data_IF_907375578760
#
_entry.id   IF_907375578760
#
_cell.length_a   1.000
_cell.length_b   1.000
_cell.length_c   1.000
_cell.angle_alpha   90.00
_cell.angle_beta   90.00
_cell.angle_gamma   90.00
#
_symmetry.space_group_name_H-M   'P 1'
#
loop_
_entity.id
_entity.type
_entity.pdbx_description
1 polymer ?
#
# COMPACT_ATOMS: atom_id res chain seq x y z
N UNK A 1 53.55 70.19 22.54
CA UNK A 1 52.83 71.13 21.78
C UNK A 1 51.17 71.47 22.25
N UNK A 2 50.84 72.24 22.04
CA UNK A 2 49.67 73.11 22.70
C UNK A 2 48.35 71.95 22.00
N UNK A 3 47.08 72.15 22.80
CA UNK A 3 46.07 72.67 24.03
C UNK A 3 45.19 72.04 23.54
N UNK A 4 44.43 72.33 25.08
CA UNK A 4 42.73 72.47 25.32
C UNK A 4 41.72 70.81 25.22
N UNK A 5 41.44 71.13 26.81
CA UNK A 5 39.96 70.55 26.57
C UNK A 5 38.70 71.98 26.53
N UNK A 6 37.66 71.86 26.23
CA UNK A 6 36.39 71.00 27.26
C UNK A 6 35.30 70.74 26.11
N UNK A 7 34.25 70.15 27.18
CA UNK A 7 32.79 70.24 27.41
C UNK A 7 32.03 69.52 25.68
N UNK A 8 30.83 69.39 25.99
CA UNK A 8 29.79 68.93 27.02
C UNK A 8 28.73 67.88 26.01
N UNK A 9 27.65 66.77 26.85
CA UNK A 9 26.40 67.14 26.38
C UNK A 9 26.44 65.15 25.46
N UNK A 10 25.78 64.76 25.98
CA UNK A 10 24.51 64.12 26.13
C UNK A 10 24.10 62.88 27.30
N UNK A 11 23.21 62.92 28.21
CA UNK A 11 22.57 61.81 28.99
C UNK A 11 21.54 61.05 28.15
N UNK A 12 21.23 59.89 28.81
CA UNK A 12 20.28 59.31 28.54
C UNK A 12 19.54 58.40 27.33
N UNK A 13 18.75 57.89 27.88
CA UNK A 13 18.58 56.59 27.30
C UNK A 13 19.25 55.10 26.76
N UNK A 14 19.02 53.95 27.31
CA UNK A 14 18.16 52.87 27.13
C UNK A 14 18.10 51.85 28.40
N UNK A 15 17.31 51.98 29.30
CA UNK A 15 16.59 51.09 30.00
C UNK A 15 15.32 50.78 29.58
N UNK A 16 14.84 50.06 28.57
CA UNK A 16 13.70 49.42 27.30
C UNK A 16 14.65 48.24 27.01
N UNK A 17 14.75 47.03 27.43
CA UNK A 17 14.89 46.20 26.28
C UNK A 17 14.45 44.47 27.11
N UNK A 18 13.92 44.62 28.25
CA UNK A 18 13.63 43.10 28.88
C UNK A 18 11.92 42.63 28.83
N UNK A 19 10.83 43.35 28.41
CA UNK A 19 9.77 43.13 28.25
C UNK A 19 9.56 42.49 27.08
N UNK A 20 9.70 43.07 25.87
CA UNK A 20 10.17 42.45 25.13
C UNK A 20 9.74 41.25 24.60
N UNK A 21 11.23 40.79 25.12
CA UNK A 21 11.25 39.49 24.60
C UNK A 21 10.74 38.02 25.60
N UNK A 22 10.01 38.31 27.00
CA UNK A 22 9.30 37.26 27.41
C UNK A 22 7.84 37.24 27.01
N UNK A 23 7.27 38.28 26.25
CA UNK A 23 5.78 38.29 25.48
C UNK A 23 6.44 37.46 24.44
N UNK A 24 7.46 37.14 23.46
CA UNK A 24 7.61 36.87 22.12
C UNK A 24 7.65 35.01 22.35
N UNK A 25 8.66 34.87 23.76
CA UNK A 25 8.72 33.71 24.36
C UNK A 25 8.05 32.89 24.91
N UNK A 26 6.43 33.62 25.58
CA UNK A 26 5.27 33.16 25.97
C UNK A 26 4.65 32.29 24.60
N UNK A 27 4.29 33.82 23.42
CA UNK A 27 3.70 33.79 22.11
C UNK A 27 4.08 32.63 21.13
N UNK A 28 5.71 31.95 21.26
CA UNK A 28 6.17 31.11 20.57
C UNK A 28 5.72 30.07 21.41
N UNK A 29 6.24 29.68 22.81
CA UNK A 29 6.18 28.58 23.36
C UNK A 29 4.24 28.15 23.49
N UNK A 30 3.80 28.43 22.71
CA UNK A 30 1.77 28.63 23.18
C UNK A 30 1.42 28.23 21.98
N UNK A 31 2.81 28.48 20.32
CA UNK A 31 2.43 27.91 19.33
C UNK A 31 2.74 26.45 18.86
N UNK A 32 3.88 26.08 19.86
CA UNK A 32 4.39 24.46 19.83
C UNK A 32 3.84 23.65 21.01
N UNK A 33 2.77 23.57 21.64
CA UNK A 33 2.35 23.22 22.32
C UNK A 33 1.13 21.57 21.83
N UNK A 34 1.37 20.78 21.72
CA UNK A 34 0.71 19.54 21.09
C UNK A 34 -0.57 19.92 21.44
N UNK A 35 -1.63 19.62 20.12
CA UNK A 35 -2.85 19.95 19.95
C UNK A 35 -3.32 20.06 21.82
N UNK A 36 -4.09 20.76 22.35
CA UNK A 36 -4.61 20.78 23.99
C UNK A 36 -5.55 19.97 23.68
N UNK A 37 -5.78 18.55 23.48
CA UNK A 37 -6.96 17.78 23.46
C UNK A 37 -7.61 18.05 25.31
N UNK A 38 -9.01 18.08 24.47
CA UNK A 38 -9.79 18.29 25.82
C UNK A 38 -10.55 16.50 26.50
N UNK A 39 -10.42 16.46 27.94
CA UNK A 39 -10.18 15.65 28.22
C UNK A 39 -11.86 15.11 28.89
N UNK A 40 -13.14 14.67 28.12
CA UNK A 40 -14.23 14.13 28.25
C UNK A 40 -14.58 13.45 29.49
N UNK A 41 -14.06 12.17 29.96
CA UNK A 41 -14.20 11.86 30.83
C UNK A 41 -14.32 12.46 31.99
N UNK A 42 -13.14 13.30 32.31
CA UNK A 42 -13.89 14.00 33.90
C UNK A 42 -14.31 14.77 33.87
N UNK A 43 -14.63 15.43 32.92
CA UNK A 43 -16.10 16.74 32.35
C UNK A 43 -17.35 15.62 32.89
N UNK A 44 -17.80 15.08 32.04
CA UNK A 44 -18.77 14.21 31.93
C UNK A 44 -19.04 13.02 33.76
N UNK A 45 -17.70 12.84 34.04
CA UNK A 45 -18.02 12.26 35.86
C UNK A 45 -18.20 13.23 36.64
N UNK A 46 -18.12 14.57 36.42
CA UNK A 46 -18.33 15.32 37.27
C UNK A 46 -20.01 15.51 36.65
N UNK A 47 -21.03 15.34 36.07
CA UNK A 47 -21.97 15.82 35.93
C UNK A 47 -22.51 16.60 34.89
N UNK A 48 -21.97 16.43 34.00
CA UNK A 48 -21.61 17.79 32.91
C UNK A 48 -22.39 17.66 32.13
N UNK A 49 -23.86 17.79 31.69
CA UNK A 49 -24.75 17.27 30.80
C UNK A 49 -23.56 17.45 29.48
N UNK A 50 -23.94 16.85 28.29
CA UNK A 50 -23.27 17.27 26.80
C UNK A 50 -23.55 18.49 26.34
N UNK A 51 -25.06 18.51 26.11
CA UNK A 51 -25.51 19.57 25.73
C UNK A 51 -25.20 21.26 26.18
N UNK A 52 -24.54 20.88 27.68
CA UNK A 52 -24.10 22.15 28.22
C UNK A 52 -22.51 22.77 27.39
N UNK A 53 -21.54 22.02 26.92
CA UNK A 53 -20.65 22.50 26.24
C UNK A 53 -21.54 22.19 24.69
N UNK A 54 -22.16 21.33 24.07
CA UNK A 54 -22.22 21.41 22.95
C UNK A 54 -23.87 22.22 22.64
N UNK A 55 -23.78 23.08 22.86
CA UNK A 55 -25.00 24.12 22.91
C UNK A 55 -25.48 24.38 21.21
N UNK A 56 -26.94 23.92 21.40
CA UNK A 56 -27.64 23.51 19.86
C UNK A 56 -27.37 22.60 19.00
N UNK A 57 -26.65 21.39 19.39
CA UNK A 57 -26.50 20.28 18.93
C UNK A 57 -27.70 19.82 18.24
N UNK A 58 -28.66 20.09 19.28
CA UNK A 58 -29.84 19.30 18.65
C UNK A 58 -30.93 19.77 17.36
N UNK A 59 -30.17 21.08 17.05
CA UNK A 59 -30.66 21.68 16.32
C UNK A 59 -29.82 21.97 14.75
N UNK A 60 -28.54 20.84 14.69
CA UNK A 60 -27.25 20.80 13.73
C UNK A 60 -28.25 20.25 12.89
N UNK A 61 -28.72 20.68 11.64
CA UNK A 61 -28.92 20.12 10.08
C UNK A 61 -27.70 19.15 9.33
N UNK A 62 -26.24 19.85 9.89
CA UNK A 62 -25.06 19.54 8.75
C UNK A 62 -24.12 18.71 9.78
N UNK A 63 -23.10 18.11 9.87
CA UNK A 63 -21.56 18.14 10.92
C UNK A 63 -20.72 19.47 10.41
N UNK A 64 -21.26 20.08 9.07
CA UNK A 64 -20.31 21.56 9.15
C UNK A 64 -20.31 22.19 10.25
N UNK A 65 -21.58 22.58 10.67
CA UNK A 65 -22.02 23.18 12.08
C UNK A 65 -21.41 23.19 13.15
N UNK A 66 -20.33 23.33 13.83
CA UNK A 66 -19.48 23.23 14.68
C UNK A 66 -20.18 24.01 16.14
N UNK A 67 -20.82 23.06 16.62
CA UNK A 67 -21.27 22.92 17.85
C UNK A 67 -20.39 22.48 18.91
N UNK A 68 -19.27 23.51 19.18
CA UNK A 68 -17.97 23.16 19.72
C UNK A 68 -17.76 23.95 21.26
N UNK A 69 -17.43 23.98 22.20
CA UNK A 69 -17.73 24.91 23.31
C UNK A 69 -16.35 25.80 22.95
N UNK A 70 -17.07 27.12 23.39
CA UNK A 70 -15.87 28.70 22.39
C UNK A 70 -15.21 28.58 24.64
N UNK A 71 -14.03 29.52 24.35
CA UNK A 71 -13.10 29.94 25.75
C UNK A 71 -14.03 30.74 26.73
N UNK A 72 -15.16 30.97 26.37
CA UNK A 72 -15.99 31.92 27.50
C UNK A 72 -16.71 30.47 28.44
N UNK A 73 -17.21 29.35 27.41
CA UNK A 73 -17.63 28.49 28.11
C UNK A 73 -17.24 27.64 28.67
N UNK A 74 -15.89 27.72 28.51
CA UNK A 74 -14.43 27.20 29.73
C UNK A 74 -14.38 28.18 30.87
N UNK A 75 -14.76 29.40 30.58
CA UNK A 75 -14.57 30.69 31.85
C UNK A 75 -15.57 30.44 32.31
N UNK A 76 -16.58 30.27 32.60
CA UNK A 76 -17.69 29.67 33.26
C UNK A 76 -17.42 28.85 34.75
N UNK A 77 -16.29 27.84 34.61
CA UNK A 77 -15.96 27.15 35.61
C UNK A 77 -14.39 27.04 35.66
N UNK A 78 -13.35 27.47 34.55
CA UNK A 78 -12.17 28.00 34.48
C UNK A 78 -11.52 29.46 34.26
N UNK A 79 -11.05 29.36 35.45
CA UNK A 79 -10.17 30.83 35.23
C UNK A 79 -8.92 30.62 34.50
N UNK A 80 -8.83 31.41 33.13
CA UNK A 80 -7.58 31.70 32.54
C UNK A 80 -7.36 30.35 31.32
N UNK A 81 -8.17 29.72 31.02
CA UNK A 81 -8.57 28.45 30.07
C UNK A 81 -8.71 29.14 28.52
N UNK A 82 -7.93 28.93 27.47
CA UNK A 82 -8.61 29.18 26.12
C UNK A 82 -9.16 27.58 25.72
N UNK A 83 -10.41 27.68 25.05
CA UNK A 83 -10.86 25.99 24.54
C UNK A 83 -10.02 25.87 23.54
N UNK A 84 -9.95 24.42 23.25
CA UNK A 84 -8.86 23.82 22.23
C UNK A 84 -9.74 24.39 21.01
N UNK A 85 -8.03 24.31 20.20
CA UNK A 85 -8.59 24.73 18.54
C UNK A 85 -9.04 23.72 17.65
N UNK A 86 -10.22 23.37 17.27
CA UNK A 86 -10.67 22.52 16.53
C UNK A 86 -9.90 22.05 15.31
N UNK A 87 -9.33 21.06 15.48
CA UNK A 87 -8.69 20.64 14.14
C UNK A 87 -9.66 20.32 13.32
N UNK A 88 -10.02 20.45 11.81
CA UNK A 88 -10.71 20.36 10.91
C UNK A 88 -10.94 18.40 10.65
N UNK A 89 -11.83 17.95 11.13
CA UNK A 89 -11.75 17.06 10.18
C UNK A 89 -12.44 16.82 8.90
N UNK A 90 -12.49 16.17 7.78
CA UNK A 90 -12.86 16.55 6.51
C UNK A 90 -14.30 15.26 7.57
N UNK A 91 -15.23 16.71 6.68
CA UNK A 91 -16.95 15.98 6.94
C UNK A 91 -16.77 14.98 5.56
N UNK A 92 -17.20 14.20 6.15
CA UNK A 92 -17.21 12.68 4.92
C UNK A 92 -18.56 11.73 5.15
N UNK A 93 -19.49 12.34 5.99
CA UNK A 93 -21.02 11.90 5.87
C UNK A 93 -21.84 12.95 5.86
N UNK A 94 -23.39 12.99 4.98
CA UNK A 94 -24.37 13.47 5.64
C UNK A 94 -25.13 13.28 6.69
N UNK A 95 -24.55 13.72 7.84
CA UNK A 95 -25.63 13.65 8.88
C UNK A 95 -25.98 14.65 9.32
N UNK A 96 -27.29 14.87 10.27
CA UNK A 96 -28.10 15.59 10.84
C UNK A 96 -28.31 15.41 12.45
N UNK A 97 -27.66 16.07 13.31
CA UNK A 97 -28.47 15.87 14.92
C UNK A 97 -30.08 15.87 15.04
N UNK A 98 -30.36 16.87 14.47
CA UNK A 98 -31.91 17.35 14.50
C UNK A 98 -32.76 16.20 13.92
N UNK A 99 -32.49 15.79 12.66
CA UNK A 99 -33.40 14.36 12.24
C UNK A 99 -32.95 13.45 13.24
N UNK A 100 -32.19 12.88 13.80
CA UNK A 100 -31.89 11.91 14.80
C UNK A 100 -32.50 11.74 16.27
N UNK A 101 -31.69 13.22 17.29
CA UNK A 101 -31.98 13.22 18.29
C UNK A 101 -33.54 12.56 18.69
N UNK A 102 -34.39 13.05 17.78
CA UNK A 102 -35.75 12.93 18.08
C UNK A 102 -36.59 12.02 17.76
N UNK A 103 -35.67 10.85 17.00
CA UNK A 103 -35.90 9.29 16.61
C UNK A 103 -36.39 8.65 18.28
N UNK A 104 -37.51 7.72 17.86
CA UNK A 104 -37.81 6.59 19.37
C UNK A 104 -36.51 5.37 19.35
N UNK A 105 -36.03 5.44 18.56
CA UNK A 105 -34.34 4.63 18.73
C UNK A 105 -33.35 5.61 19.15
N UNK A 106 -33.47 6.66 19.44
CA UNK A 106 -32.15 7.34 20.12
C UNK A 106 -32.61 8.19 21.18
N UNK A 107 -33.96 8.98 21.43
CA UNK A 107 -34.47 9.52 22.67
C UNK A 107 -33.88 10.48 23.12
N UNK A 108 -32.79 11.07 22.39
CA UNK A 108 -32.10 12.49 22.80
C UNK A 108 -30.89 11.70 23.70
N UNK A 109 -30.44 10.38 23.51
CA UNK A 109 -29.30 10.03 23.93
C UNK A 109 -27.97 9.90 23.23
N UNK A 110 -26.91 10.75 23.80
CA UNK A 110 -25.82 11.19 22.91
C UNK A 110 -25.09 9.37 22.58
N UNK A 111 -25.11 9.08 23.97
CA UNK A 111 -24.18 7.61 24.21
C UNK A 111 -24.55 6.53 23.24
N UNK A 112 -25.91 6.49 22.40
CA UNK A 112 -26.60 5.42 22.06
C UNK A 112 -25.54 5.42 20.36
N UNK A 113 -24.93 6.79 19.82
CA UNK A 113 -23.95 6.41 18.79
C UNK A 113 -22.45 7.07 19.49
N UNK A 114 -22.19 8.00 20.78
CA UNK A 114 -20.86 8.21 20.97
C UNK A 114 -20.59 7.22 21.92
N UNK A 115 -20.64 6.11 21.88
CA UNK A 115 -20.01 4.91 22.60
C UNK A 115 -18.47 5.51 23.47
N UNK A 116 -17.76 6.09 22.40
CA UNK A 116 -16.37 6.62 23.14
C UNK A 116 -16.53 8.03 23.13
N UNK A 117 -16.12 8.71 23.94
CA UNK A 117 -15.56 9.84 23.65
C UNK A 117 -14.19 10.21 23.20
N UNK A 118 -13.70 11.14 22.40
CA UNK A 118 -12.30 11.66 22.56
C UNK A 118 -11.50 11.48 23.87
N UNK A 119 -10.57 11.03 23.85
CA UNK A 119 -9.93 11.20 25.14
C UNK A 119 -8.27 12.05 25.19
N UNK A 120 -7.94 12.26 25.94
CA UNK A 120 -6.39 13.39 26.11
C UNK A 120 -5.59 11.97 25.37
N UNK A 121 -4.70 12.12 24.08
CA UNK A 121 -3.56 11.42 24.13
C UNK A 121 -4.12 9.84 23.00
N UNK A 122 -5.14 9.93 22.73
CA UNK A 122 -6.22 9.02 22.17
C UNK A 122 -6.41 9.61 20.88
N UNK A 123 -6.30 8.83 19.48
CA UNK A 123 -7.31 9.26 18.51
C UNK A 123 -8.62 9.61 18.23
N UNK A 124 -8.44 10.38 17.60
CA UNK A 124 -9.99 10.86 17.35
C UNK A 124 -11.03 9.78 17.16
N UNK A 125 -12.00 9.05 17.99
CA UNK A 125 -12.56 8.20 17.69
C UNK A 125 -14.03 8.54 16.73
N UNK A 126 -14.51 8.12 16.11
CA UNK A 126 -15.53 8.55 15.16
C UNK A 126 -16.46 6.87 15.03
N UNK A 127 -17.86 7.06 15.08
CA UNK A 127 -18.91 5.74 15.07
C UNK A 127 -18.17 4.92 13.80
N UNK A 128 -18.39 3.73 14.02
CA UNK A 128 -18.00 2.61 12.97
C UNK A 128 -19.58 3.11 11.95
N UNK A 129 -19.11 2.29 10.78
CA UNK A 129 -20.67 1.94 10.16
C UNK A 129 -21.58 0.99 10.70
N UNK A 130 -21.11 -0.08 11.76
CA UNK A 130 -22.08 -0.95 12.55
C UNK A 130 -23.10 -0.23 13.49
N UNK A 131 -22.48 1.06 13.98
CA UNK A 131 -23.71 2.09 14.78
C UNK A 131 -24.86 2.67 14.34
N UNK A 132 -24.25 2.59 12.66
CA UNK A 132 -25.76 3.19 11.65
C UNK A 132 -26.54 2.20 11.69
N UNK A 133 -25.85 0.81 10.75
CA UNK A 133 -26.72 0.12 10.31
C UNK A 133 -27.00 -0.82 11.60
N UNK A 134 -26.59 -0.68 12.58
CA UNK A 134 -27.60 -0.93 13.77
C UNK A 134 -29.06 -1.01 13.61
N UNK A 135 -29.52 0.07 13.48
CA UNK A 135 -30.88 0.92 13.27
C UNK A 135 -31.08 0.70 11.61
N UNK A 136 -30.28 1.31 10.98
CA UNK A 136 -30.64 1.54 9.44
C UNK A 136 -29.82 0.26 8.62
N UNK A 137 -31.45 -1.06 8.33
CA UNK A 137 -31.55 -1.50 6.65
C UNK A 137 -30.77 -1.28 5.94
N UNK A 138 -29.27 -1.20 5.51
CA UNK A 138 -28.70 -0.73 4.15
C UNK A 138 -28.15 -2.03 3.55
N UNK A 139 -27.99 -2.92 3.98
CA UNK A 139 -27.14 -4.27 3.45
C UNK A 139 -27.47 -4.47 2.30
N UNK A 140 -28.16 -3.89 1.34
CA UNK A 140 -28.73 -4.11 -0.21
C UNK A 140 -27.56 -3.05 -0.48
N UNK A 141 -28.29 -1.71 -0.01
CA UNK A 141 -26.60 -0.42 -0.61
C UNK A 141 -25.30 -0.77 -0.18
N UNK A 142 -25.15 -1.69 0.98
CA UNK A 142 -23.58 -1.72 1.29
C UNK A 142 -23.23 -2.98 -0.12
N UNK A 143 -23.87 -4.01 0.01
CA UNK A 143 -24.03 -4.78 -1.24
C UNK A 143 -23.54 -4.71 -2.72
N UNK A 144 -24.31 -4.06 -2.33
CA UNK A 144 -24.61 -3.09 -4.28
C UNK A 144 -23.43 -2.00 -4.59
N UNK A 145 -22.67 -1.63 -3.44
CA UNK A 145 -21.73 -0.51 -3.10
C UNK A 145 -22.25 0.93 -3.82
N UNK A 146 -23.52 0.69 -3.20
CA UNK A 146 -24.20 2.35 -3.18
C UNK A 146 -23.74 3.25 -1.87
N UNK A 147 -22.89 3.89 -1.52
CA UNK A 147 -22.43 4.48 -0.38
C UNK A 147 -22.75 6.18 -0.04
N UNK A 148 -22.92 6.54 -1.56
CA UNK A 148 -23.41 8.23 -1.60
C UNK A 148 -24.62 8.69 -1.10
N UNK A 149 -26.33 7.94 -0.47
CA UNK A 149 -27.22 8.32 0.20
C UNK A 149 -26.03 9.28 1.60
N UNK A 150 -25.16 8.49 2.25
CA UNK A 150 -24.41 9.26 3.36
C UNK A 150 -23.38 9.87 3.49
N UNK A 151 -22.56 9.28 2.34
CA UNK A 151 -21.05 9.56 1.97
C UNK A 151 -20.92 10.83 1.24
N UNK A 152 -20.47 12.01 1.53
CA UNK A 152 -20.13 13.18 0.71
C UNK A 152 -18.88 12.74 -0.33
N UNK A 153 -17.93 11.83 0.02
CA UNK A 153 -16.66 11.78 -0.37
C UNK A 153 -16.23 9.90 -0.06
N UNK A 154 -15.71 9.50 -0.60
CA UNK A 154 -15.40 8.05 -0.42
C UNK A 154 -13.91 7.94 -0.79
N UNK A 155 -13.38 8.69 -1.50
CA UNK A 155 -11.49 8.63 -1.78
C UNK A 155 -11.11 8.58 -0.26
N UNK A 156 -9.95 7.98 -0.39
CA UNK A 156 -8.98 7.76 0.11
C UNK A 156 -9.76 6.65 1.60
N UNK A 157 -11.15 6.37 1.41
CA UNK A 157 -11.16 5.16 2.00
C UNK A 157 -10.90 3.88 1.73
N UNK A 158 -10.93 2.73 2.27
CA UNK A 158 -10.43 1.14 1.80
C UNK A 158 -11.42 0.65 1.90
N UNK A 159 -12.54 1.01 1.35
CA UNK A 159 -13.90 0.38 1.26
C UNK A 159 -13.52 -1.05 0.58
N UNK A 160 -12.26 -0.70 -0.42
CA UNK A 160 -11.70 -2.02 -1.41
C UNK A 160 -11.49 -3.22 -0.10
N UNK A 161 -10.83 -3.31 1.12
CA UNK A 161 -10.93 -4.34 2.15
C UNK A 161 -12.37 -5.22 1.96
N UNK A 162 -13.44 -4.41 2.05
CA UNK A 162 -14.45 -4.92 1.83
C UNK A 162 -15.31 -5.37 0.70
N UNK A 163 -14.27 -4.62 -0.51
CA UNK A 163 -15.00 -5.35 -1.75
C UNK A 163 -13.73 -5.71 -2.52
N UNK A 164 -12.56 -6.56 -1.94
CA UNK A 164 -11.38 -6.29 -2.63
C UNK A 164 -11.52 -7.43 -3.92
N UNK A 165 -10.90 -6.68 -5.01
CA UNK A 165 -10.82 -6.98 -5.98
C UNK A 165 -9.57 -8.05 -6.29
N UNK A 166 -9.84 -9.23 -5.63
CA UNK A 166 -9.46 -10.32 -5.70
C UNK A 166 -9.16 -11.31 -6.85
N UNK A 167 -8.12 -11.51 -6.94
CA UNK A 167 -8.17 -12.75 -8.34
C UNK A 167 -7.45 -12.04 -9.34
N UNK A 168 -8.37 -12.39 -10.83
CA UNK A 168 -7.88 -11.98 -11.83
C UNK A 168 -8.52 -10.40 -12.49
N UNK A 169 -8.41 -9.65 -11.42
CA UNK A 169 -8.46 -7.56 -12.03
C UNK A 169 -7.58 -7.64 -12.52
N UNK A 170 -6.11 -7.58 -12.80
CA UNK A 170 -5.10 -7.47 -13.55
C UNK A 170 -5.57 -7.65 -15.13
N UNK A 171 -6.70 -8.77 -15.50
CA UNK A 171 -6.96 -9.55 -16.93
C UNK A 171 -8.75 -8.69 -17.18
N UNK A 172 -9.35 -8.34 -16.02
CA UNK A 172 -10.90 -8.41 -16.25
C UNK A 172 -11.06 -6.57 -15.72
N UNK A 173 -10.03 -6.23 -15.19
CA UNK A 173 -10.50 -4.58 -14.99
C UNK A 173 -10.68 -3.94 -16.32
N UNK A 174 -10.35 -4.20 -17.57
CA UNK A 174 -10.83 -3.38 -18.51
C UNK A 174 -12.10 -3.74 -18.80
N UNK A 175 -12.43 -4.35 -19.08
CA UNK A 175 -14.26 -4.79 -19.81
C UNK A 175 -14.73 -4.22 -18.35
N UNK A 176 -14.58 -4.30 -17.30
CA UNK A 176 -15.44 -3.88 -16.56
C UNK A 176 -14.92 -2.33 -16.50
N UNK A 177 -13.93 -2.01 -16.39
CA UNK A 177 -13.81 0.06 -16.35
C UNK A 177 -14.47 0.33 -17.41
N UNK A 178 -14.37 -0.11 -18.65
CA UNK A 178 -14.68 0.86 -20.00
C UNK A 178 -16.21 1.65 -19.63
N UNK A 179 -16.94 0.72 -19.71
CA UNK A 179 -18.36 0.80 -19.56
C UNK A 179 -18.95 1.82 -18.19
N UNK A 180 -18.27 1.55 -17.25
CA UNK A 180 -18.71 1.85 -15.60
C UNK A 180 -17.36 2.98 -15.16
N UNK A 181 -16.45 3.40 -15.76
CA UNK A 181 -15.13 4.12 -15.34
C UNK A 181 -15.85 5.26 -13.92
N UNK A 182 -16.94 6.07 -14.17
CA UNK A 182 -17.56 6.49 -12.87
C UNK A 182 -18.00 5.87 -12.09
N UNK A 183 -18.17 4.90 -11.77
CA UNK A 183 -18.52 4.22 -10.78
C UNK A 183 -17.08 3.99 -9.99
N UNK A 184 -16.06 3.12 -10.56
CA UNK A 184 -15.16 3.10 -9.96
C UNK A 184 -14.31 4.28 -9.57
N UNK A 185 -14.47 5.72 -10.13
CA UNK A 185 -13.87 6.96 -9.94
C UNK A 185 -14.91 7.23 -8.67
N UNK A 186 -16.26 6.89 -8.16
CA UNK A 186 -17.26 6.92 -6.62
C UNK A 186 -15.47 6.36 -5.25
N UNK A 187 -14.90 5.19 -5.87
CA UNK A 187 -13.64 5.24 -4.75
C UNK A 187 -12.53 5.23 -4.85
N UNK A 188 -12.20 5.70 -6.59
CA UNK A 188 -10.77 5.67 -6.76
C UNK A 188 -10.27 6.88 -7.50
N UNK A 189 -9.23 7.35 -7.09
CA UNK A 189 -8.91 8.92 -7.91
C UNK A 189 -7.76 8.46 -9.13
N UNK A 190 -7.67 9.26 -9.91
CA UNK A 190 -7.77 9.12 -11.62
C UNK A 190 -6.00 8.92 -11.68
N UNK A 191 -5.09 8.99 -10.10
CA UNK A 191 -3.88 8.74 -10.13
C UNK A 191 -3.48 7.02 -9.78
N UNK A 192 -4.92 6.61 -9.67
CA UNK A 192 -4.94 5.18 -9.03
C UNK A 192 -4.87 4.29 -10.68
N UNK A 193 -5.68 4.91 -11.53
CA UNK A 193 -5.67 4.48 -13.18
C UNK A 193 -4.10 4.95 -13.69
N UNK A 194 -3.77 6.05 -13.26
CA UNK A 194 -2.45 6.10 -13.84
C UNK A 194 -1.41 5.36 -13.21
N UNK A 195 -1.39 5.05 -12.51
CA UNK A 195 -0.10 4.02 -12.10
C UNK A 195 0.69 2.82 -12.76
N UNK A 196 -0.27 2.98 -13.58
CA UNK A 196 -0.40 1.60 -14.66
C UNK A 196 -0.97 1.83 -16.21
N UNK A 197 -2.01 3.14 -16.50
CA UNK A 197 -2.02 3.45 -17.91
C UNK A 197 -1.06 5.03 -18.03
N UNK A 198 -0.20 5.52 -17.30
CA UNK A 198 0.45 6.73 -17.60
C UNK A 198 1.74 6.44 -17.43
N UNK A 199 2.28 5.88 -19.22
CA UNK A 199 3.94 5.31 -18.82
C UNK A 199 4.89 6.71 -18.64
N UNK A 200 3.93 8.28 -18.96
CA UNK A 200 4.82 9.16 -18.64
C UNK A 200 5.01 9.59 -17.25
N UNK A 201 3.53 9.57 -16.61
CA UNK A 201 3.52 10.58 -15.40
C UNK A 201 3.71 9.81 -13.40
N UNK A 202 4.12 8.33 -13.90
CA UNK A 202 4.51 7.46 -12.73
C UNK A 202 5.40 7.81 -12.73
N UNK A 203 5.68 7.94 -10.86
CA UNK A 203 7.10 8.21 -10.29
C UNK A 203 7.79 6.94 -10.87
N UNK A 204 7.18 5.16 -10.91
CA UNK A 204 8.90 4.23 -11.30
C UNK A 204 7.23 3.13 -11.48
N UNK A 205 8.15 2.49 -12.15
CA UNK A 205 7.66 0.71 -12.38
C UNK A 205 7.01 0.21 -11.49
N UNK A 206 5.77 -0.55 -11.93
CA UNK A 206 4.13 -1.04 -11.28
C UNK A 206 5.81 -2.09 -9.88
N UNK A 207 6.97 -2.75 -10.49
CA UNK A 207 7.34 -3.39 -9.71
C UNK A 207 7.91 -2.95 -8.37
N UNK A 208 8.04 -1.91 -8.52
CA UNK A 208 8.75 -0.48 -7.19
C UNK A 208 7.44 0.09 -6.55
N UNK A 209 6.26 0.48 -7.47
CA UNK A 209 4.96 0.76 -6.51
C UNK A 209 4.24 -0.09 -5.87
N UNK A 210 4.37 -1.18 -6.12
CA UNK A 210 4.11 -2.94 -5.54
C UNK A 210 5.20 -3.92 -5.26
N UNK A 211 5.61 -3.39 -4.07
CA UNK A 211 7.08 -4.93 -4.24
C UNK A 211 6.53 -6.11 -3.46
N UNK A 212 5.31 -5.79 -2.56
CA UNK A 212 4.74 -6.99 -2.15
C UNK A 212 3.76 -7.83 -2.80
N UNK A 213 3.72 -7.22 -4.04
CA UNK A 213 2.51 -8.18 -4.90
C UNK A 213 3.38 -9.31 -5.47
N UNK A 214 2.88 -10.23 -5.48
CA UNK A 214 3.76 -11.83 -5.68
C UNK A 214 2.99 -12.77 -6.04
N UNK A 215 1.84 -12.19 -6.15
CA UNK A 215 0.85 -13.00 -6.77
C UNK A 215 0.63 -13.49 -8.29
N UNK A 216 0.55 -14.79 -8.84
CA UNK A 216 0.72 -15.15 -10.47
C UNK A 216 0.02 -14.54 -11.28
N UNK A 217 -0.92 -13.67 -10.76
CA UNK A 217 -1.74 -12.46 -11.86
C UNK A 217 -1.13 -11.25 -12.01
N UNK A 218 -0.05 -11.37 -11.50
CA UNK A 218 0.80 -9.62 -11.20
C UNK A 218 2.01 -10.26 -12.06
N UNK A 219 1.95 -9.38 -13.10
CA UNK A 219 3.50 -9.65 -14.06
C UNK A 219 4.17 -8.55 -13.47
N UNK A 220 4.26 -7.74 -13.23
CA UNK A 220 5.05 -6.81 -12.30
C UNK A 220 5.61 -6.94 -11.23
N UNK A 221 5.79 -8.05 -10.80
CA UNK A 221 6.45 -8.83 -9.71
C UNK A 221 8.15 -8.54 -9.60
N UNK A 222 8.64 -8.22 -8.53
CA UNK A 222 10.00 -7.96 -8.53
C UNK A 222 10.75 -8.95 -9.10
N UNK A 223 10.17 -10.02 -9.54
CA UNK A 223 11.31 -11.20 -9.95
C UNK A 223 11.04 -11.80 -10.92
N UNK A 224 10.35 -10.98 -12.06
CA UNK A 224 9.89 -11.16 -12.89
C UNK A 224 10.90 -12.49 -14.34
N UNK A 225 11.75 -11.27 -13.94
CA UNK A 225 12.67 -11.98 -15.12
C UNK A 225 12.92 -13.41 -15.23
N UNK A 226 12.93 -14.07 -13.29
CA UNK A 226 12.89 -15.44 -13.86
C UNK A 226 11.89 -16.18 -13.97
N UNK A 227 10.53 -16.36 -14.13
CA UNK A 227 9.76 -16.45 -14.99
C UNK A 227 8.78 -16.20 -15.86
N UNK A 228 9.54 -14.72 -16.62
CA UNK A 228 8.63 -14.43 -17.74
C UNK A 228 8.46 -15.49 -18.99
N UNK A 229 9.38 -15.96 -19.02
CA UNK A 229 9.54 -17.44 -19.91
C UNK A 229 8.35 -18.15 -19.98
N UNK A 230 7.59 -18.29 -18.89
CA UNK A 230 6.35 -19.36 -18.49
C UNK A 230 5.29 -18.44 -18.97
N UNK A 231 5.14 -17.34 -18.47
CA UNK A 231 4.26 -16.07 -19.12
C UNK A 231 4.04 -16.16 -20.67
N UNK A 232 5.37 -15.73 -21.27
CA UNK A 232 5.82 -15.37 -22.69
C UNK A 232 5.03 -16.15 -23.17
N UNK A 233 5.60 -17.34 -23.19
CA UNK A 233 5.18 -18.99 -23.82
C UNK A 233 3.75 -19.42 -23.83
N UNK A 234 3.58 -19.08 -23.00
CA UNK A 234 1.76 -19.76 -22.73
C UNK A 234 0.67 -18.08 -23.33
N UNK A 235 1.08 -17.25 -23.11
CA UNK A 235 0.44 -16.11 -23.93
C UNK A 235 0.82 -14.57 -24.00
N UNK A 236 1.74 -14.61 -25.07
CA UNK A 236 2.67 -13.78 -24.95
C UNK A 236 1.87 -12.16 -25.76
N UNK A 237 1.00 -12.74 -26.11
CA UNK A 237 0.29 -11.27 -26.24
C UNK A 237 -0.92 -10.73 -24.88
N UNK A 238 -0.79 -11.32 -24.16
CA UNK A 238 -0.61 -10.54 -22.54
C UNK A 238 -0.14 -9.43 -22.23
N UNK A 239 1.13 -9.46 -22.99
CA UNK A 239 2.43 -8.23 -22.74
C UNK A 239 1.60 -7.24 -23.57
N UNK A 240 1.61 -7.71 -24.70
CA UNK A 240 1.36 -6.87 -25.93
C UNK A 240 0.58 -5.90 -26.11
N UNK A 241 -0.71 -5.90 -25.12
CA UNK A 241 -1.81 -5.05 -24.72
C UNK A 241 -1.26 -3.95 -24.24
N UNK A 242 0.27 -3.51 -23.59
CA UNK A 242 0.43 -2.85 -22.91
C UNK A 242 2.41 -2.37 -23.81
N UNK A 243 2.73 -3.47 -24.23
CA UNK A 243 3.94 -3.07 -24.38
C UNK A 243 4.28 -3.35 -25.64
N UNK A 244 5.31 -2.60 -26.38
CA UNK A 244 5.35 -2.89 -28.14
C UNK A 244 6.57 -4.14 -27.86
N UNK A 245 6.72 -5.07 -28.99
CA UNK A 245 7.48 -6.00 -29.21
C UNK A 245 9.29 -5.70 -29.11
N UNK A 246 9.24 -4.35 -29.49
CA UNK A 246 10.60 -3.61 -28.85
C UNK A 246 10.92 -3.98 -27.99
N UNK A 247 9.86 -4.19 -26.54
CA UNK A 247 10.60 -3.98 -25.67
C UNK A 247 11.21 -5.22 -24.83
N UNK A 248 10.37 -6.61 -25.49
CA UNK A 248 11.26 -7.49 -25.32
C UNK A 248 12.69 -7.82 -26.21
N UNK A 249 12.59 -7.55 -27.86
CA UNK A 249 13.87 -7.64 -28.40
C UNK A 249 15.21 -6.65 -27.71
N UNK A 250 15.03 -5.22 -27.87
CA UNK A 250 15.70 -4.57 -26.63
C UNK A 250 16.62 -5.06 -25.78
N UNK A 251 15.56 -5.93 -24.62
CA UNK A 251 16.07 -6.54 -23.55
C UNK A 251 17.01 -7.45 -23.97
N UNK A 252 16.54 -8.51 -24.93
CA UNK A 252 17.34 -9.81 -25.42
C UNK A 252 18.31 -9.62 -25.82
N UNK A 253 18.21 -8.52 -26.89
CA UNK A 253 19.74 -7.97 -27.37
C UNK A 253 20.62 -7.56 -26.60
N UNK A 254 20.38 -6.58 -25.70
CA UNK A 254 21.20 -6.01 -24.53
C UNK A 254 21.81 -7.25 -23.69
N UNK A 255 21.47 -8.01 -23.12
CA UNK A 255 21.66 -9.52 -22.37
C UNK A 255 22.24 -10.76 -24.02
N UNK A 256 22.14 -10.25 -24.82
CA UNK A 256 23.27 -10.94 -26.09
C UNK A 256 22.64 -12.19 -25.94
N UNK A 257 21.01 -12.58 -26.17
CA UNK A 257 20.13 -13.87 -26.07
C UNK A 257 19.81 -13.68 -27.80
N UNK A 258 20.43 -14.85 -28.20
CA UNK A 258 20.07 -14.56 -30.05
C UNK A 258 19.27 -16.06 -30.04
N UNK A 259 18.41 -15.97 -31.08
CA UNK A 259 17.73 -16.79 -31.41
C UNK A 259 17.72 -17.86 -32.02
N UNK A 260 17.41 -19.25 -32.05
CA UNK A 260 17.12 -20.37 -32.63
C UNK A 260 17.74 -21.53 -32.00
N UNK A 261 17.05 -22.61 -31.13
CA UNK A 261 15.94 -24.01 -31.72
C UNK A 261 14.89 -24.07 -31.23
N UNK A 262 13.97 -24.20 -31.45
CA UNK A 262 12.63 -24.83 -30.59
C UNK A 262 12.15 -23.55 -29.37
N UNK A 263 11.86 -22.44 -29.56
CA UNK A 263 10.82 -21.72 -29.43
C UNK A 263 11.29 -20.77 -28.12
N UNK A 264 13.08 -20.68 -27.62
CA UNK A 264 13.52 -20.05 -26.14
C UNK A 264 14.96 -19.30 -27.14
N UNK A 265 15.35 -17.85 -26.72
CA UNK A 265 16.79 -17.29 -26.90
C UNK A 265 17.75 -18.22 -26.13
N UNK A 266 18.68 -18.06 -26.61
CA UNK A 266 20.04 -18.99 -25.75
C UNK A 266 21.55 -17.56 -25.65
N UNK A 267 21.87 -17.80 -24.74
CA UNK A 267 23.17 -17.45 -24.87
C UNK A 267 24.11 -17.95 -25.40
N UNK A 268 25.44 -17.05 -26.25
CA UNK A 268 26.09 -17.29 -27.24
C UNK A 268 26.85 -18.89 -27.08
N UNK A 269 26.81 -18.73 -25.70
CA UNK A 269 27.74 -19.89 -24.59
C UNK A 269 27.37 -21.24 -24.87
N UNK A 270 26.30 -21.72 -25.41
CA UNK A 270 25.41 -22.32 -24.97
C UNK A 270 25.00 -23.50 -26.38
N UNK A 271 25.79 -22.67 -27.79
CA UNK A 271 25.11 -23.70 -28.45
C UNK A 271 26.36 -23.25 -29.89
N UNK A 272 27.57 -22.44 -29.99
CA UNK A 272 28.28 -23.81 -31.40
C UNK A 272 28.81 -24.69 -30.81
N UNK A 273 28.52 -25.34 -32.01
CA UNK A 273 29.63 -26.91 -32.98
C UNK A 273 30.62 -26.88 -31.75
N UNK A 274 31.34 -27.30 -31.05
CA UNK A 274 32.68 -27.48 -30.72
C UNK A 274 32.84 -27.00 -29.42
N UNK A 275 31.79 -26.04 -28.90
CA UNK A 275 32.18 -25.35 -27.99
C UNK A 275 32.19 -26.82 -26.94
N UNK A 276 31.67 -27.54 -26.67
CA UNK A 276 31.78 -28.84 -25.60
C UNK A 276 31.22 -28.50 -24.59
N UNK A 277 30.43 -27.54 -25.00
CA UNK A 277 28.85 -27.13 -23.39
C UNK A 277 28.10 -28.33 -23.06
N UNK A 278 27.51 -29.03 -24.10
CA UNK A 278 26.44 -29.93 -24.22
C UNK A 278 27.03 -31.56 -23.58
N UNK A 279 28.10 -32.11 -23.95
CA UNK A 279 28.44 -33.05 -24.13
C UNK A 279 29.80 -33.60 -24.35
N UNK A 280 30.84 -32.85 -23.49
CA UNK A 280 32.12 -32.65 -23.65
C UNK A 280 32.06 -32.75 -22.05
N UNK A 281 32.69 -33.87 -21.02
CA UNK A 281 32.96 -33.67 -19.87
C UNK A 281 34.30 -33.28 -19.31
N UNK A 282 35.26 -32.97 -20.50
CA UNK A 282 36.93 -32.69 -20.67
C UNK A 282 36.83 -31.57 -20.98
N UNK A 283 35.45 -30.75 -21.54
CA UNK A 283 36.04 -29.35 -21.83
C UNK A 283 35.53 -28.45 -20.50
N UNK A 284 36.30 -27.53 -20.52
CA UNK A 284 36.51 -26.45 -19.76
C UNK A 284 35.11 -25.67 -19.31
N UNK A 285 34.35 -25.79 -20.60
CA UNK A 285 33.19 -25.34 -20.98
C UNK A 285 32.09 -26.16 -20.31
N UNK A 286 31.95 -27.49 -19.89
CA UNK A 286 31.20 -28.54 -19.49
C UNK A 286 30.10 -27.84 -18.62
N UNK A 287 28.62 -28.16 -19.24
CA UNK A 287 27.34 -27.58 -18.86
C UNK A 287 27.16 -28.13 -17.06
N UNK A 288 27.35 -29.08 -17.48
CA UNK A 288 27.48 -29.72 -15.94
C UNK A 288 28.21 -29.34 -14.55
N UNK A 289 29.60 -28.81 -15.16
CA UNK A 289 30.74 -28.43 -13.88
C UNK A 289 30.02 -26.37 -13.91
N UNK A 290 29.57 -26.11 -14.73
CA UNK A 290 28.40 -24.65 -14.74
C UNK A 290 27.15 -25.04 -13.49
N UNK A 291 26.56 -26.03 -14.09
CA UNK A 291 25.40 -26.50 -13.24
C UNK A 291 25.90 -26.72 -11.84
N UNK A 292 26.76 -27.12 -11.44
CA UNK A 292 27.58 -27.46 -10.22
C UNK A 292 27.57 -26.58 -9.38
N UNK A 293 27.76 -25.21 -10.21
CA UNK A 293 28.35 -24.60 -9.88
C UNK A 293 26.66 -23.03 -9.09
N UNK A 294 26.11 -22.96 -9.72
CA UNK A 294 25.03 -22.43 -10.03
C UNK A 294 23.60 -22.57 -10.99
N UNK A 295 23.22 -24.12 -10.51
CA UNK A 295 21.66 -24.74 -10.86
C UNK A 295 20.39 -23.74 -10.87
N UNK A 296 20.34 -22.85 -9.69
CA UNK A 296 19.92 -21.73 -9.93
C UNK A 296 19.71 -20.81 -10.95
N UNK A 297 20.52 -20.01 -11.55
CA UNK A 297 21.48 -19.33 -12.47
C UNK A 297 20.46 -19.90 -13.88
N UNK A 298 20.75 -21.19 -13.77
CA UNK A 298 20.02 -22.17 -15.68
C UNK A 298 18.92 -22.28 -15.15
N UNK A 299 18.01 -22.78 -13.68
CA UNK A 299 16.90 -22.64 -13.83
C UNK A 299 15.59 -21.70 -14.09
N UNK A 300 16.25 -20.44 -13.65
CA UNK A 300 15.94 -18.98 -14.08
C UNK A 300 15.25 -18.90 -15.38
N UNK A 301 16.06 -19.66 -16.49
CA UNK A 301 15.62 -19.40 -18.27
C UNK A 301 15.42 -21.03 -18.82
N UNK A 302 15.76 -22.02 -17.98
CA UNK A 302 15.68 -23.33 -18.46
C UNK A 302 14.65 -24.68 -17.25
N UNK A 303 14.08 -23.95 -16.34
CA UNK A 303 13.18 -24.81 -14.84
C UNK A 303 11.60 -24.26 -16.06
N UNK A 304 10.87 -25.18 -15.90
CA UNK A 304 9.34 -25.44 -16.53
C UNK A 304 9.04 -26.68 -15.98
N UNK A 305 9.24 -26.66 -14.57
CA UNK A 305 9.33 -28.11 -13.80
C UNK A 305 8.88 -29.47 -14.44
N UNK A 306 7.65 -30.14 -14.43
CA UNK A 306 7.97 -31.53 -14.99
C UNK A 306 8.91 -31.33 -16.81
N UNK A 307 8.22 -30.86 -17.00
CA UNK A 307 8.52 -30.05 -18.45
C UNK A 307 9.80 -29.62 -18.66
N UNK A 308 11.12 -29.25 -17.12
CA UNK A 308 12.27 -28.48 -17.63
C UNK A 308 13.46 -29.53 -18.54
N UNK A 309 14.05 -28.55 -19.57
CA UNK A 309 14.82 -28.81 -20.22
C UNK A 309 15.77 -30.12 -19.72
N UNK A 310 16.28 -29.73 -18.43
CA UNK A 310 17.36 -31.08 -17.79
C UNK A 310 16.28 -31.88 -17.54
N UNK A 311 14.80 -32.52 -17.41
CA UNK A 311 14.78 -33.68 -17.43
C UNK A 311 14.37 -34.48 -18.33
N UNK A 312 14.62 -33.88 -19.55
CA UNK A 312 14.57 -34.19 -21.31
C UNK A 312 15.67 -35.50 -21.62
N UNK A 313 16.75 -35.00 -20.44
CA UNK A 313 17.91 -35.50 -20.70
C UNK A 313 18.52 -36.49 -19.44
N UNK A 314 18.10 -35.44 -18.64
CA UNK A 314 19.21 -36.28 -17.15
C UNK A 314 17.59 -36.89 -16.45
N UNK A 315 16.26 -37.23 -17.02
CA UNK A 315 15.66 -38.15 -16.30
C UNK A 315 16.34 -40.01 -16.40
N UNK A 316 15.57 -40.55 -15.91
CA UNK A 316 16.08 -42.04 -15.23
C UNK A 316 15.94 -42.78 -16.49
N UNK A 317 17.03 -43.35 -17.26
CA UNK A 317 17.29 -43.59 -18.27
C UNK A 317 17.48 -42.68 -19.55
N UNK A 318 17.35 -41.55 -19.38
CA UNK A 318 18.03 -40.45 -20.04
C UNK A 318 19.48 -40.02 -20.58
N UNK A 319 20.05 -39.35 -22.12
CA UNK A 319 21.36 -39.74 -22.46
C UNK A 319 22.15 -38.40 -21.63
N UNK A 320 21.75 -37.85 -20.29
CA UNK A 320 22.26 -36.92 -19.66
C UNK A 320 22.79 -37.97 -18.94
N UNK A 321 22.77 -38.76 -17.99
CA UNK A 321 22.94 -39.44 -17.07
C UNK A 321 22.72 -38.90 -15.71
N UNK A 322 23.09 -39.45 -14.60
CA UNK A 322 22.81 -39.39 -13.27
C UNK A 322 23.44 -37.71 -12.81
N UNK A 323 22.16 -37.15 -12.47
CA UNK A 323 22.45 -35.49 -12.27
C UNK A 323 23.14 -35.52 -10.37
N UNK A 324 22.95 -36.46 -9.72
CA UNK A 324 23.34 -36.70 -8.57
C UNK A 324 24.60 -36.35 -8.34
N UNK A 325 25.04 -35.80 -7.28
CA UNK A 325 26.72 -35.78 -6.76
C UNK A 325 26.71 -37.37 -6.14
N UNK A 326 28.18 -38.11 -5.80
CA UNK A 326 28.36 -39.57 -5.79
C UNK A 326 27.86 -39.85 -4.04
N UNK A 327 28.15 -38.49 -4.11
CA UNK A 327 27.48 -38.63 -2.11
C UNK A 327 26.04 -38.34 -2.15
N UNK A 328 25.55 -38.58 -3.23
CA UNK A 328 23.74 -38.09 -3.01
C UNK A 328 23.22 -39.28 -2.03
N UNK A 329 23.65 -40.55 -2.06
CA UNK A 329 22.72 -41.94 -1.68
C UNK A 329 23.69 -41.99 -0.43
N UNK A 330 24.28 -40.82 -0.05
CA UNK A 330 24.58 -40.84 1.84
C UNK A 330 23.69 -40.71 2.60
N UNK A 331 22.52 -39.34 2.10
CA UNK A 331 21.94 -38.79 2.86
C UNK A 331 20.16 -39.43 1.94
N UNK A 332 20.31 -39.29 1.02
CA UNK A 332 18.94 -40.29 0.35
C UNK A 332 18.33 -41.19 0.15
N UNK A 333 17.54 -41.85 0.29
CA UNK A 333 17.67 -43.46 -0.15
C UNK A 333 16.13 -43.53 -0.99
N UNK A 334 15.70 -44.75 -1.65
CA UNK A 334 15.36 -45.01 -2.73
C UNK A 334 13.67 -44.55 -2.74
N UNK A 335 12.94 -44.50 -1.36
CA UNK A 335 11.87 -43.96 -0.53
C UNK A 335 11.88 -42.66 -0.81
N UNK A 336 12.61 -41.98 -1.04
CA UNK A 336 12.72 -40.28 -1.07
C UNK A 336 12.18 -39.86 -2.54
N UNK A 337 11.99 -40.60 -3.57
CA UNK A 337 11.38 -40.61 -4.51
C UNK A 337 9.86 -40.71 -4.16
N UNK A 338 8.99 -41.60 -3.50
CA UNK A 338 7.89 -41.62 -3.35
C UNK A 338 7.49 -40.61 -2.91
N UNK A 339 8.04 -40.28 -1.60
CA UNK A 339 7.42 -39.13 -0.85
C UNK A 339 8.24 -37.75 -1.77
N UNK A 340 8.43 -37.25 -1.89
CA UNK A 340 8.78 -36.09 -2.68
C UNK A 340 8.38 -35.52 -4.38
N UNK A 341 7.24 -35.12 -4.84
CA UNK A 341 6.55 -34.44 -6.15
C UNK A 341 8.05 -34.33 -6.99
N UNK A 342 8.84 -33.66 -6.47
CA UNK A 342 10.13 -33.20 -7.13
C UNK A 342 10.57 -34.58 -8.03
N UNK A 343 10.98 -35.53 -7.11
CA UNK A 343 11.62 -36.68 -7.19
C UNK A 343 10.98 -37.40 -8.35
N UNK A 344 9.69 -37.20 -8.69
CA UNK A 344 8.95 -38.05 -9.26
C UNK A 344 9.04 -36.67 -10.78
N UNK A 345 9.65 -35.76 -10.80
CA UNK A 345 10.03 -35.30 -12.29
C UNK A 345 10.75 -36.34 -12.96
N UNK A 346 11.87 -36.89 -12.53
CA UNK A 346 13.08 -37.04 -13.14
C UNK A 346 13.33 -38.81 -12.89
N UNK A 347 11.90 -39.28 -11.94
CA UNK A 347 11.93 -40.77 -11.53
C UNK A 347 10.44 -41.63 -11.70
N UNK A 348 9.99 -40.73 -13.29
CA UNK A 348 8.40 -41.41 -13.77
C UNK A 348 8.55 -42.78 -14.44
N UNK A 349 8.26 -43.96 -14.00
CA UNK A 349 8.99 -45.18 -14.14
C UNK A 349 10.25 -45.75 -13.78
N UNK A 350 9.93 -46.84 -12.58
CA UNK A 350 10.95 -47.28 -11.77
C UNK A 350 10.05 -48.06 -11.15
#
# INVERSE_FOLDING_TARGET
>A
MNRTLPAVLAAALVLAGCGAKTKKVEKEAQAQRPDVEFPHSIHVDQGIDCKDCHVGIEKATSLTERHLPTSEKCSECHEGYDAPKPGVPPQRIRFAHAQHLGQAAVQGKCDTCHKKLPEMGEPRWSPPMDTCTACHKHQADFNEGRCRPCHVDLKGYFPERAYAHKGDWLRLHGPVARPSAESCASCHDQTYCAQCHSATTVAARPSIIFPEEVTRDFIHRGDYVSRHMVDANSDPASCQRCHGRKYCETCHEQQNLTTFFGGGRRPESHGLPGTGWANDRTSGNFHGDAARRNITGCAACHDQGAASICVACHQVGGVGGNPHPKTFLKRHDTGDIRQNAMCQACHRAG
#
